data_IF_665412498143
#
_entry.id   IF_665412498143
#
_cell.length_a   1.000
_cell.length_b   1.000
_cell.length_c   1.000
_cell.angle_alpha   90.00
_cell.angle_beta   90.00
_cell.angle_gamma   90.00
#
_symmetry.space_group_name_H-M   'P 1'
#
loop_
_entity.id
_entity.type
_entity.pdbx_description
1 polymer ?
#
# COMPACT_ATOMS: atom_id res chain seq x y z
N UNK A 1 66.95 -33.28 -2.92
CA UNK A 1 65.35 -33.85 -3.50
C UNK A 1 64.05 -33.01 -3.14
N UNK A 2 63.31 -32.18 -3.54
CA UNK A 2 63.16 -32.01 -5.17
C UNK A 2 61.88 -32.40 -5.82
N UNK A 3 61.44 -30.57 -5.83
CA UNK A 3 60.67 -30.11 -6.46
C UNK A 3 59.06 -30.99 -6.59
N UNK A 4 58.00 -30.25 -6.29
CA UNK A 4 57.08 -29.36 -6.83
C UNK A 4 56.19 -28.19 -6.49
N UNK A 5 56.07 -26.90 -6.32
CA UNK A 5 55.36 -25.99 -6.17
C UNK A 5 54.20 -25.95 -7.22
N UNK A 6 53.11 -26.82 -7.01
CA UNK A 6 51.80 -26.22 -7.65
C UNK A 6 51.42 -24.81 -7.60
N UNK A 7 51.18 -24.21 -8.49
CA UNK A 7 50.60 -22.79 -8.63
C UNK A 7 49.63 -23.19 -10.26
N UNK A 8 48.59 -23.06 -9.48
CA UNK A 8 47.72 -22.78 -10.75
C UNK A 8 45.93 -22.48 -9.70
N UNK A 9 45.39 -21.17 -10.50
CA UNK A 9 44.39 -20.80 -10.13
C UNK A 9 43.55 -19.79 -9.85
N UNK A 10 44.37 -18.94 -10.99
CA UNK A 10 43.71 -17.05 -10.51
C UNK A 10 42.46 -17.48 -11.65
N UNK A 11 40.80 -17.24 -10.60
CA UNK A 11 40.04 -16.49 -11.55
C UNK A 11 38.85 -16.22 -10.37
N UNK A 12 38.72 -14.94 -9.91
CA UNK A 12 37.76 -14.43 -9.31
C UNK A 12 36.31 -14.27 -10.28
N UNK A 13 35.83 -15.33 -9.79
CA UNK A 13 34.01 -15.22 -10.18
C UNK A 13 32.99 -15.10 -8.98
N UNK A 14 33.31 -14.34 -7.93
CA UNK A 14 32.24 -13.65 -7.26
C UNK A 14 30.81 -13.06 -8.10
N UNK A 15 30.56 -14.72 -8.44
CA UNK A 15 28.46 -13.86 -9.10
C UNK A 15 28.06 -13.39 -7.42
N UNK A 16 28.23 -12.35 -7.19
CA UNK A 16 27.08 -11.84 -5.99
C UNK A 16 26.40 -11.47 -6.89
N UNK A 17 24.86 -12.36 -7.07
CA UNK A 17 23.39 -11.95 -7.26
C UNK A 17 23.41 -11.23 -6.74
N UNK A 18 23.47 -9.74 -6.98
CA UNK A 18 22.47 -8.43 -5.99
C UNK A 18 21.20 -8.79 -6.03
N UNK A 19 20.84 -9.28 -5.31
CA UNK A 19 19.24 -9.84 -4.48
C UNK A 19 18.74 -7.81 -5.34
N UNK A 20 18.00 -7.80 -6.25
CA UNK A 20 17.06 -6.78 -6.51
C UNK A 20 16.38 -6.63 -5.36
N UNK A 21 16.04 -5.87 -4.16
CA UNK A 21 15.34 -5.70 -3.38
C UNK A 21 14.06 -5.19 -4.10
N UNK A 22 13.27 -5.81 -4.45
CA UNK A 22 11.79 -4.77 -5.28
C UNK A 22 11.46 -4.18 -3.09
N UNK A 23 11.54 -3.18 -3.20
CA UNK A 23 11.47 -2.22 -2.07
C UNK A 23 9.97 -2.24 -2.39
N UNK A 24 8.81 -3.29 -1.89
CA UNK A 24 7.51 -3.14 -2.16
C UNK A 24 7.03 -1.90 -2.11
N UNK A 25 7.26 -0.63 -2.72
CA UNK A 25 6.55 0.61 -3.09
C UNK A 25 4.84 0.23 -2.09
N UNK A 26 5.33 0.33 -0.92
CA UNK A 26 3.55 0.57 -0.36
C UNK A 26 3.44 1.59 -0.60
N UNK A 27 2.15 1.14 -1.69
CA UNK A 27 0.87 1.78 -2.65
C UNK A 27 0.37 2.38 -1.74
N UNK A 28 -0.05 3.59 -1.02
CA UNK A 28 -1.03 4.03 -0.50
C UNK A 28 -2.39 3.93 -0.75
N UNK A 29 -2.83 3.65 -0.03
CA UNK A 29 -4.34 3.60 -0.06
C UNK A 29 -5.09 3.97 -0.57
N UNK A 30 -5.28 3.96 -1.97
CA UNK A 30 -5.91 5.24 -2.59
C UNK A 30 -6.87 4.88 -3.62
N UNK A 31 -7.42 5.66 -4.83
CA UNK A 31 -8.54 4.69 -5.78
C UNK A 31 -7.36 3.89 -6.54
N UNK A 32 -7.69 3.07 -7.13
CA UNK A 32 -6.73 2.29 -8.02
C UNK A 32 -6.78 2.75 -9.37
N UNK A 33 -7.70 3.72 -10.22
CA UNK A 33 -7.67 4.43 -11.43
C UNK A 33 -7.19 5.93 -11.48
N UNK A 34 -6.45 6.06 -10.53
CA UNK A 34 -5.58 7.43 -10.33
C UNK A 34 -4.84 7.63 -11.04
N UNK A 35 -4.30 8.86 -11.43
CA UNK A 35 -3.78 8.86 -12.61
C UNK A 35 -2.61 10.20 -11.76
N UNK A 36 -2.96 10.68 -11.48
CA UNK A 36 -2.49 11.99 -10.60
C UNK A 36 -1.92 11.31 -9.42
N UNK A 37 -0.62 11.76 -8.79
CA UNK A 37 0.30 11.90 -7.63
C UNK A 37 -0.94 12.54 -6.68
N UNK A 38 -0.97 11.78 -5.28
CA UNK A 38 -2.02 11.96 -4.12
C UNK A 38 -1.26 13.27 -3.40
N UNK A 39 -2.41 14.18 -3.27
CA UNK A 39 -2.19 15.65 -2.94
C UNK A 39 -1.82 15.65 -1.39
N UNK A 40 -2.82 14.56 -0.76
CA UNK A 40 -2.76 14.22 0.81
C UNK A 40 -2.67 13.19 1.26
N UNK A 41 -1.20 12.62 1.35
CA UNK A 41 -0.89 11.51 2.17
C UNK A 41 -1.14 11.60 3.51
N UNK A 42 -1.68 10.44 4.11
CA UNK A 42 -1.71 10.06 5.55
C UNK A 42 -0.88 9.42 6.26
N UNK A 43 -0.09 9.20 7.09
CA UNK A 43 0.88 7.65 7.10
C UNK A 43 0.27 7.60 8.77
N UNK A 44 -0.27 5.98 9.14
CA UNK A 44 -0.94 5.87 10.04
C UNK A 44 -0.88 4.28 10.36
N UNK A 45 -0.22 4.28 11.59
CA UNK A 45 -0.72 2.65 12.28
C UNK A 45 -1.75 2.32 12.54
N UNK A 46 -1.84 0.99 11.34
CA UNK A 46 -3.46 0.56 11.53
C UNK A 46 -3.43 -0.75 11.26
N UNK A 47 -4.26 -1.41 11.42
CA UNK A 47 -4.84 -2.96 11.36
C UNK A 47 -5.44 -2.94 10.11
N UNK A 48 -5.09 -3.57 9.00
CA UNK A 48 -5.96 -3.67 7.85
C UNK A 48 -6.72 -5.03 7.95
N UNK A 49 -8.16 -4.94 7.80
CA UNK A 49 -8.83 -6.99 7.61
C UNK A 49 -8.50 -7.98 8.10
N UNK A 50 -7.29 -8.32 6.67
CA UNK A 50 -6.53 -9.47 6.26
C UNK A 50 -5.41 -9.32 6.76
N UNK A 51 -4.99 -8.63 8.29
CA UNK A 51 -3.98 -8.28 8.11
C UNK A 51 -3.89 -9.27 9.85
N UNK A 52 -2.45 -9.65 10.26
CA UNK A 52 -2.40 -10.29 11.79
C UNK A 52 -1.72 -9.65 12.49
N UNK A 53 -1.14 -8.09 11.82
CA UNK A 53 -0.32 -7.05 13.13
C UNK A 53 -0.87 -6.14 12.05
N UNK A 54 -0.61 -4.34 13.22
CA UNK A 54 -0.79 -3.65 13.11
C UNK A 54 0.92 -2.85 12.00
N UNK A 55 0.59 -2.02 11.08
CA UNK A 55 1.65 -2.04 10.10
C UNK A 55 1.65 -0.20 9.85
N UNK A 56 2.36 0.67 9.58
CA UNK A 56 2.54 1.59 9.02
C UNK A 56 1.84 1.44 7.74
N UNK A 57 0.38 2.45 7.43
CA UNK A 57 0.02 2.46 6.24
C UNK A 57 -0.36 4.05 5.90
N UNK A 58 0.16 3.91 4.24
CA UNK A 58 -0.19 5.38 4.09
C UNK A 58 -1.53 5.15 3.25
N UNK A 59 -2.07 6.39 3.59
CA UNK A 59 -3.88 7.02 2.77
C UNK A 59 -4.15 7.90 1.93
N UNK A 60 -4.35 7.80 0.66
CA UNK A 60 -4.48 8.98 0.28
C UNK A 60 -6.68 9.94 0.48
N UNK A 61 -6.37 10.87 1.30
CA UNK A 61 -7.20 11.02 2.24
C UNK A 61 -8.22 11.74 0.81
N UNK A 62 -7.68 12.44 0.20
CA UNK A 62 -8.65 12.90 -0.78
C UNK A 62 -9.13 12.22 -1.85
N UNK A 63 -9.34 10.87 -1.76
CA UNK A 63 -9.90 9.70 -2.48
C UNK A 63 -10.89 9.27 -1.59
N UNK A 64 -11.15 9.35 -0.31
CA UNK A 64 -12.13 9.12 0.73
C UNK A 64 -13.04 10.00 1.13
N UNK A 65 -12.55 11.65 0.82
CA UNK A 65 -12.96 12.39 1.02
C UNK A 65 -15.03 12.79 0.68
N UNK A 66 -15.24 11.90 -0.43
CA UNK A 66 -16.63 11.81 -0.72
C UNK A 66 -17.93 11.19 0.59
N UNK A 67 -16.51 9.86 1.06
CA UNK A 67 -17.06 9.26 2.04
C UNK A 67 -17.44 9.74 3.66
N UNK A 68 -16.79 10.81 3.80
CA UNK A 68 -16.30 11.85 4.85
C UNK A 68 -17.48 12.89 5.07
N UNK A 69 -18.33 12.83 4.44
CA UNK A 69 -19.54 13.96 4.25
C UNK A 69 -20.60 13.65 4.09
N UNK A 70 -21.02 14.13 5.03
CA UNK A 70 -22.97 13.75 5.20
C UNK A 70 -23.44 13.87 3.69
N UNK A 71 -24.30 13.08 3.08
CA UNK A 71 -25.41 12.95 1.66
C UNK A 71 -25.74 14.10 2.07
N UNK A 72 -26.63 15.37 1.46
CA UNK A 72 -27.06 16.08 1.32
C UNK A 72 -28.61 15.87 0.95
N UNK A 73 -29.18 15.05 -0.32
CA UNK A 73 -30.41 14.19 -0.53
C UNK A 73 -30.49 12.02 -0.27
N UNK A 74 -31.63 11.96 -0.60
CA UNK A 74 -31.44 10.77 -0.89
C UNK A 74 -30.68 10.32 -1.69
N UNK A 75 -31.21 11.01 -2.77
CA UNK A 75 -29.68 10.28 -4.38
C UNK A 75 -28.44 10.87 -3.61
N UNK A 76 -28.42 11.75 -3.58
CA UNK A 76 -26.40 11.49 -3.33
C UNK A 76 -26.05 10.26 -2.21
N UNK A 77 -27.15 9.99 -1.19
CA UNK A 77 -26.57 9.24 -0.49
C UNK A 77 -26.82 7.71 -0.87
N UNK A 78 -27.87 7.56 -1.95
CA UNK A 78 -27.70 6.26 -2.51
C UNK A 78 -26.28 6.12 -3.68
N UNK A 79 -25.88 6.84 -4.76
CA UNK A 79 -24.56 7.16 -5.54
C UNK A 79 -23.60 6.97 -4.44
N UNK A 80 -23.63 8.10 -2.64
CA UNK A 80 -22.60 7.58 -2.13
C UNK A 80 -22.16 5.84 -1.87
N UNK A 81 -23.12 5.16 -1.74
CA UNK A 81 -23.18 4.03 -1.25
C UNK A 81 -22.23 2.89 -2.46
N UNK A 82 -23.20 3.21 -3.60
CA UNK A 82 -22.66 2.23 -4.35
C UNK A 82 -21.28 2.72 -4.63
N UNK A 83 -21.06 4.55 -4.88
CA UNK A 83 -19.46 4.36 -5.35
C UNK A 83 -18.56 3.90 -3.93
N UNK A 84 -19.05 3.65 -2.84
CA UNK A 84 -18.43 3.04 -1.81
C UNK A 84 -17.50 1.50 -1.81
N UNK A 85 -19.65 0.92 -2.17
CA UNK A 85 -18.95 -0.86 -3.18
C UNK A 85 -18.36 -0.78 -3.88
N UNK A 86 -18.15 -0.02 -4.77
CA UNK A 86 -17.28 -0.55 -6.14
C UNK A 86 -15.67 0.05 -5.67
N UNK A 87 -15.54 0.49 -4.76
CA UNK A 87 -14.30 0.85 -4.11
C UNK A 87 -13.52 0.14 -3.43
N UNK A 88 -14.63 -0.64 -2.66
CA UNK A 88 -14.54 -1.53 -1.46
C UNK A 88 -13.85 -3.26 -2.85
N UNK A 89 -14.63 -3.05 -3.76
CA UNK A 89 -14.58 -4.42 -4.45
C UNK A 89 -13.51 -3.97 -5.32
N UNK A 90 -13.09 -2.78 -5.62
CA UNK A 90 -11.96 -2.64 -5.96
C UNK A 90 -10.02 -2.50 -5.43
N UNK A 91 -10.74 -2.19 -4.10
CA UNK A 91 -9.53 -2.56 -2.91
C UNK A 91 -9.35 -4.13 -2.40
N UNK A 92 -10.83 -4.73 -2.67
CA UNK A 92 -10.77 -6.22 -2.06
C UNK A 92 -10.69 -5.74 -0.40
N UNK A 93 -11.35 -4.85 0.18
CA UNK A 93 -11.56 -4.42 1.25
C UNK A 93 -12.60 -3.90 2.07
N UNK A 94 -12.68 -3.61 3.06
CA UNK A 94 -13.79 -3.46 3.67
C UNK A 94 -13.64 -1.79 3.98
N UNK A 95 -14.27 -0.31 3.28
CA UNK A 95 -13.26 1.08 4.02
C UNK A 95 -13.99 1.15 5.09
N UNK A 96 -14.67 0.63 5.73
CA UNK A 96 -15.36 1.51 7.45
C UNK A 96 -14.08 1.38 8.20
N UNK A 97 -13.22 0.53 8.00
CA UNK A 97 -11.80 0.81 8.89
C UNK A 97 -10.91 1.56 9.08
N UNK A 98 -11.05 2.43 7.54
CA UNK A 98 -10.24 3.35 7.02
C UNK A 98 -10.86 4.78 7.34
N UNK A 99 -11.71 4.91 7.36
CA UNK A 99 -13.37 5.84 7.56
C UNK A 99 -13.16 6.36 8.38
N UNK A 100 -13.13 5.21 10.30
CA UNK A 100 -12.87 5.81 11.38
C UNK A 100 -12.43 6.18 11.49
N UNK A 101 -10.67 5.83 11.03
CA UNK A 101 -9.39 6.76 10.73
C UNK A 101 -9.41 7.48 10.57
N UNK A 102 -10.30 8.00 9.39
CA UNK A 102 -10.05 9.63 9.08
C UNK A 102 -11.06 10.01 9.45
N UNK A 103 -12.21 10.12 10.30
CA UNK A 103 -13.04 10.69 11.34
C UNK A 103 -12.62 10.89 12.26
N UNK A 104 -11.34 10.40 12.66
CA UNK A 104 -10.84 10.59 14.25
C UNK A 104 -11.67 9.40 15.33
N UNK A 105 -11.97 9.00 14.43
CA UNK A 105 -12.89 7.86 15.56
C UNK A 105 -12.43 6.62 15.83
N UNK A 106 -11.55 6.64 16.94
CA UNK A 106 -10.79 5.74 17.65
C UNK A 106 -11.55 4.57 18.05
#
# INVERSE_FOLDING_TARGET
MGVKAALLGTALSGLTFSAMATTATDTCLQQPNRTLPCPHQLYRLMQLPDQQEAGVRCICVSDFQPFLQQPESEVAQIRQRMDRRQLEAQLGMELEPILRILRRED
#
